data_IF_907123856010
#
_entry.id   IF_907123856010
#
_cell.length_a   1.000
_cell.length_b   1.000
_cell.length_c   1.000
_cell.angle_alpha   90.00
_cell.angle_beta   90.00
_cell.angle_gamma   90.00
#
_symmetry.space_group_name_H-M   'P 1'
#
loop_
_entity.id
_entity.type
_entity.pdbx_description
1 polymer ?
#
# COMPACT_ATOMS: atom_id res chain seq x y z
N UNK A 1 23.40 -9.68 18.37
CA UNK A 1 22.74 -9.75 19.38
C UNK A 1 21.59 -8.85 19.31
N UNK A 2 20.19 -9.13 19.57
CA UNK A 2 18.79 -8.12 20.28
C UNK A 2 18.75 -6.66 19.10
N UNK A 3 17.70 -6.16 18.75
CA UNK A 3 16.62 -7.07 19.12
C UNK A 3 15.75 -5.87 17.83
N UNK A 4 14.22 -6.17 17.74
CA UNK A 4 12.93 -5.53 17.72
C UNK A 4 13.01 -4.16 17.32
N UNK A 5 12.13 -3.83 15.86
CA UNK A 5 10.64 -4.60 15.74
C UNK A 5 10.61 -3.48 13.80
N UNK A 6 9.75 -4.14 13.34
CA UNK A 6 8.66 -3.13 12.81
C UNK A 6 8.28 -3.99 11.42
N UNK A 7 6.93 -4.11 11.56
CA UNK A 7 5.71 -2.96 10.89
C UNK A 7 5.89 -2.85 9.63
N UNK A 8 4.70 -3.35 8.87
CA UNK A 8 4.11 -3.48 7.13
C UNK A 8 3.34 -2.54 6.93
N UNK A 9 3.19 -1.89 5.09
CA UNK A 9 2.39 -1.79 4.45
C UNK A 9 1.77 -2.91 3.20
N UNK A 10 1.09 -2.76 2.80
CA UNK A 10 0.23 -3.81 1.31
C UNK A 10 -0.59 -2.94 0.98
N UNK A 11 -0.45 -2.23 -0.57
CA UNK A 11 -1.14 -1.71 -0.85
C UNK A 11 -1.75 -3.20 -1.82
N UNK A 12 -3.36 -3.16 -1.70
CA UNK A 12 -4.23 -3.90 -2.84
C UNK A 12 -5.63 -3.21 -2.57
N UNK A 13 -5.97 -2.92 -3.68
CA UNK A 13 -7.00 -2.02 -3.69
C UNK A 13 -8.43 -2.65 -5.12
N UNK A 14 -9.32 -3.21 -4.35
CA UNK A 14 -10.51 -4.05 -4.60
C UNK A 14 -11.13 -3.53 -4.86
N UNK A 15 -12.27 -2.69 -5.12
CA UNK A 15 -12.92 -1.78 -5.39
C UNK A 15 -14.17 -2.80 -5.46
N UNK A 16 -14.99 -3.74 -4.90
CA UNK A 16 -16.31 -4.46 -5.15
C UNK A 16 -17.64 -3.95 -4.08
N UNK A 17 -18.73 -3.52 -4.50
CA UNK A 17 -19.77 -2.65 -3.26
C UNK A 17 -21.00 -3.40 -3.68
N UNK A 18 -21.45 -3.84 -1.89
CA UNK A 18 -22.43 -4.67 -1.90
C UNK A 18 -23.26 -4.29 -0.81
N UNK A 19 -24.96 -4.63 -0.61
CA UNK A 19 -25.40 -5.06 0.17
C UNK A 19 -26.16 -6.42 -0.29
N UNK A 20 -26.69 -7.20 0.49
CA UNK A 20 -27.36 -7.52 1.91
C UNK A 20 -26.70 -8.98 2.44
N UNK A 21 -26.39 -8.77 3.87
CA UNK A 21 -26.62 -9.74 4.74
C UNK A 21 -26.04 -10.75 5.33
N UNK A 22 -24.67 -10.71 6.13
CA UNK A 22 -24.08 -11.41 7.38
C UNK A 22 -23.55 -10.18 7.88
N UNK A 23 -23.13 -9.76 9.08
CA UNK A 23 -22.15 -9.24 10.42
C UNK A 23 -21.21 -9.24 9.46
N UNK A 24 -20.68 -7.91 9.56
CA UNK A 24 -19.60 -6.68 9.02
C UNK A 24 -18.50 -7.18 9.63
N UNK A 25 -17.42 -7.57 8.89
CA UNK A 25 -16.09 -7.21 9.66
C UNK A 25 -15.80 -6.10 8.85
N UNK A 26 -15.94 -4.98 9.24
CA UNK A 26 -15.27 -3.49 8.72
C UNK A 26 -15.24 -3.13 7.08
N UNK A 27 -15.72 -2.79 6.34
CA UNK A 27 -15.07 -1.64 5.13
C UNK A 27 -14.12 -0.75 5.13
N UNK A 28 -13.28 -1.06 4.22
CA UNK A 28 -11.72 -0.12 4.23
C UNK A 28 -12.69 1.12 3.21
N UNK A 29 -12.60 2.25 2.98
CA UNK A 29 -12.40 3.22 2.87
C UNK A 29 -11.16 4.10 3.27
N UNK A 30 -10.62 4.37 2.24
CA UNK A 30 -9.01 5.19 2.08
C UNK A 30 -9.46 6.34 1.76
N UNK A 31 -9.27 7.51 2.58
CA UNK A 31 -9.08 9.38 1.98
C UNK A 31 -7.83 9.93 2.26
N UNK A 32 -7.76 10.44 1.19
CA UNK A 32 -6.51 11.32 1.14
C UNK A 32 -7.02 12.51 1.67
N UNK A 33 -6.18 13.03 2.88
CA UNK A 33 -5.37 14.26 3.39
C UNK A 33 -4.55 15.32 2.57
N UNK A 34 -5.17 16.39 1.92
CA UNK A 34 -3.68 17.13 1.23
C UNK A 34 -2.85 17.93 2.13
N UNK A 35 -1.71 17.93 2.19
CA UNK A 35 -0.93 18.64 3.47
C UNK A 35 -1.35 20.28 2.89
N UNK A 36 -0.88 20.36 1.79
CA UNK A 36 -1.03 21.92 1.32
C UNK A 36 -2.76 22.65 1.27
N UNK A 37 -3.02 21.76 1.94
CA UNK A 37 -4.39 22.52 2.20
C UNK A 37 -4.89 23.24 3.64
N UNK A 38 -3.66 23.64 4.35
CA UNK A 38 -3.70 24.19 5.58
C UNK A 38 -3.03 25.14 5.29
N UNK A 39 -2.83 25.86 3.60
CA UNK A 39 -2.31 26.95 3.42
C UNK A 39 -3.20 27.61 2.22
N UNK A 40 -4.34 27.18 2.31
CA UNK A 40 -5.51 27.71 1.59
C UNK A 40 -6.04 29.04 1.91
N UNK A 41 -6.59 29.85 0.87
CA UNK A 41 -6.97 31.33 1.58
C UNK A 41 -8.09 31.83 2.73
N UNK A 42 -7.47 32.27 3.38
CA UNK A 42 -8.77 32.47 4.64
C UNK A 42 -10.02 32.35 4.68
N UNK A 43 -10.06 31.21 5.28
CA UNK A 43 -11.45 30.92 5.87
C UNK A 43 -12.46 29.89 5.11
N UNK A 44 -11.01 29.02 4.41
CA UNK A 44 -10.92 27.94 3.48
C UNK A 44 -10.09 26.91 3.62
N UNK A 45 -9.01 27.00 4.89
CA UNK A 45 -8.23 26.17 5.41
C UNK A 45 -8.62 24.60 5.68
N UNK A 46 -8.25 23.90 5.53
CA UNK A 46 -8.95 22.87 5.99
C UNK A 46 -7.48 21.65 6.46
N UNK A 47 -7.70 21.68 7.90
CA UNK A 47 -6.29 21.03 8.88
C UNK A 47 -6.92 19.52 9.44
N UNK A 48 -5.67 18.86 9.99
CA UNK A 48 -6.04 17.60 10.30
C UNK A 48 -7.37 17.37 11.20
N UNK A 49 -7.80 18.62 12.14
CA UNK A 49 -8.25 18.63 13.10
C UNK A 49 -9.65 18.43 12.36
N UNK A 50 -10.02 19.22 11.30
CA UNK A 50 -11.19 19.54 10.57
C UNK A 50 -11.54 17.85 9.77
N UNK A 51 -11.45 17.28 10.23
CA UNK A 51 -11.19 15.91 9.33
C UNK A 51 -12.09 15.58 10.70
N UNK A 52 -13.38 14.68 10.34
CA UNK A 52 -14.28 13.78 10.96
C UNK A 52 -13.72 12.44 11.42
N UNK A 53 -12.76 11.68 12.44
CA UNK A 53 -12.22 10.46 12.33
C UNK A 53 -13.02 9.44 12.08
N UNK A 54 -14.09 9.42 11.98
CA UNK A 54 -15.24 8.18 12.02
C UNK A 54 -15.92 8.12 10.45
N UNK A 55 -15.01 8.96 9.76
CA UNK A 55 -15.71 9.16 7.96
C UNK A 55 -15.27 8.07 7.43
N UNK A 56 -13.73 8.04 7.48
CA UNK A 56 -12.96 7.09 6.85
C UNK A 56 -12.14 6.05 7.77
N UNK A 57 -11.91 4.67 7.42
CA UNK A 57 -11.15 3.91 8.27
C UNK A 57 -9.28 3.68 7.99
N UNK A 58 -8.79 4.58 6.99
CA UNK A 58 -7.93 4.78 6.66
C UNK A 58 -7.53 5.91 6.07
N UNK A 59 -6.73 6.99 6.43
CA UNK A 59 -6.28 8.39 5.99
C UNK A 59 -5.33 8.10 5.77
N UNK A 60 -4.43 8.85 4.45
CA UNK A 60 -3.25 8.92 4.06
C UNK A 60 -2.95 10.30 3.65
N UNK A 61 -2.14 10.88 4.46
CA UNK A 61 -1.42 12.35 4.57
C UNK A 61 -0.46 12.23 3.21
N UNK A 62 -1.05 13.26 2.72
CA UNK A 62 -0.16 13.05 1.04
C UNK A 62 0.42 14.64 1.17
N UNK A 63 1.71 14.79 1.64
CA UNK A 63 2.50 15.79 1.29
C UNK A 63 2.77 15.87 -0.51
N UNK A 64 2.12 16.23 -1.25
CA UNK A 64 2.39 16.36 -3.07
C UNK A 64 3.85 17.08 -2.50
N UNK A 65 4.91 17.41 -2.07
CA UNK A 65 5.51 18.49 -1.99
C UNK A 65 6.84 17.63 -2.62
N UNK A 66 8.14 18.81 -3.12
CA UNK A 66 9.47 18.80 -3.53
C UNK A 66 10.11 18.62 -2.34
N UNK A 67 10.48 17.69 -2.06
CA UNK A 67 11.32 17.48 -0.70
C UNK A 67 12.96 18.43 -1.50
N UNK A 68 12.98 19.34 -1.58
CA UNK A 68 14.37 19.96 -2.32
C UNK A 68 16.07 19.43 -1.53
N UNK A 69 15.77 18.48 -0.38
CA UNK A 69 16.83 18.21 -0.03
C UNK A 69 16.21 16.27 -0.38
N UNK A 70 17.63 15.74 -0.25
CA UNK A 70 17.72 14.13 -0.24
C UNK A 70 17.07 13.70 0.49
N UNK A 71 16.09 14.04 1.30
CA UNK A 71 15.61 13.38 2.43
C UNK A 71 14.22 12.68 1.62
N UNK A 72 13.82 11.79 2.77
CA UNK A 72 12.39 11.22 1.87
C UNK A 72 11.43 12.08 2.16
N UNK A 73 11.38 12.22 2.97
CA UNK A 73 9.78 13.21 3.75
C UNK A 73 10.93 14.48 4.26
N UNK A 74 9.90 15.92 4.10
CA UNK A 74 9.96 16.71 4.45
C UNK A 74 9.41 17.03 6.63
N UNK A 75 9.92 17.18 7.28
CA UNK A 75 9.62 17.25 8.45
C UNK A 75 8.50 18.09 8.09
N UNK A 76 7.38 18.08 9.13
CA UNK A 76 6.01 18.25 9.41
C UNK A 76 5.30 18.74 10.74
N UNK A 77 4.79 20.01 11.51
CA UNK A 77 4.19 19.87 12.52
C UNK A 77 3.14 18.87 12.57
N UNK A 78 2.12 18.72 11.55
CA UNK A 78 1.11 18.57 11.34
C UNK A 78 0.83 17.13 11.25
N UNK A 79 2.18 16.15 11.46
CA UNK A 79 2.09 14.46 11.29
C UNK A 79 1.76 14.28 12.71
N UNK A 80 1.77 14.95 13.83
CA UNK A 80 1.58 14.28 15.10
C UNK A 80 -0.11 14.47 15.10
N UNK A 81 -0.72 15.89 14.50
CA UNK A 81 -1.68 16.52 14.87
C UNK A 81 -2.82 15.60 13.77
N UNK A 82 -2.36 15.25 12.80
CA UNK A 82 -2.94 13.85 11.90
C UNK A 82 -3.06 12.53 12.68
N UNK A 83 -2.26 12.25 13.01
CA UNK A 83 -2.15 11.06 13.92
C UNK A 83 -2.71 10.86 15.21
N UNK A 84 -2.78 11.83 15.40
CA UNK A 84 -3.68 12.01 17.13
C UNK A 84 -5.37 12.14 16.55
N UNK A 85 -5.52 12.31 15.66
CA UNK A 85 -7.39 11.68 15.23
C UNK A 85 -7.35 10.09 15.46
N UNK A 86 -6.35 9.03 15.66
CA UNK A 86 -6.51 8.06 15.94
C UNK A 86 -6.44 8.41 17.72
N UNK A 87 -6.51 8.91 18.61
CA UNK A 87 -7.05 9.16 19.88
C UNK A 87 -8.14 9.36 20.25
N UNK A 88 -9.33 10.39 18.87
CA UNK A 88 -10.55 9.77 18.98
C UNK A 88 -10.94 8.31 18.68
N UNK A 89 -10.52 8.09 17.23
CA UNK A 89 -10.86 6.78 16.90
C UNK A 89 -10.14 5.64 16.89
N UNK A 90 -10.06 4.77 17.65
CA UNK A 90 -8.85 3.74 18.02
C UNK A 90 -8.88 2.66 16.98
N UNK A 91 -10.36 2.31 15.83
CA UNK A 91 -10.14 1.68 15.07
C UNK A 91 -9.49 2.62 13.50
N UNK A 92 -8.98 3.89 13.24
CA UNK A 92 -8.95 4.71 12.11
C UNK A 92 -7.23 4.26 12.21
N UNK A 93 -7.12 3.86 11.16
CA UNK A 93 -5.65 4.05 10.10
C UNK A 93 -5.10 4.92 9.74
N UNK A 94 -3.51 5.33 9.85
CA UNK A 94 -3.03 6.58 9.00
C UNK A 94 -1.82 6.01 8.36
N UNK A 95 -2.11 6.81 7.66
CA UNK A 95 -0.64 6.19 6.86
C UNK A 95 0.12 7.31 5.78
N UNK A 96 1.24 7.18 5.72
CA UNK A 96 2.17 8.41 4.78
C UNK A 96 2.59 8.32 3.32
N UNK A 97 1.69 9.39 2.61
CA UNK A 97 2.04 8.91 1.63
C UNK A 97 3.50 9.49 1.09
N UNK A 98 3.96 8.96 -0.09
CA UNK A 98 5.37 8.78 -0.95
C UNK A 98 5.30 9.30 -2.59
N UNK A 99 5.27 9.87 -2.89
CA UNK A 99 5.11 10.50 -4.27
C UNK A 99 4.09 11.66 -5.04
N UNK A 100 3.37 11.24 -5.90
CA UNK A 100 1.83 12.63 -5.82
C UNK A 100 2.70 12.91 -7.42
N UNK A 101 1.30 13.51 -8.10
CA UNK A 101 1.74 14.08 -9.42
C UNK A 101 2.95 15.01 -9.57
N UNK A 102 3.19 16.18 -8.45
CA UNK A 102 4.13 16.87 -8.65
C UNK A 102 5.30 16.23 -7.89
N UNK A 103 5.75 15.02 -7.83
CA UNK A 103 6.86 14.12 -7.22
C UNK A 103 7.62 13.87 -8.66
N UNK A 104 9.00 14.11 -8.14
CA UNK A 104 10.36 13.90 -9.40
C UNK A 104 9.96 12.58 -9.43
N UNK A 105 10.04 11.95 -10.50
CA UNK A 105 10.26 10.63 -10.87
C UNK A 105 11.36 9.81 -11.17
N UNK A 106 12.20 10.61 -11.33
CA UNK A 106 13.56 10.21 -10.80
C UNK A 106 14.15 9.42 -9.44
N UNK A 107 13.84 10.34 -8.49
CA UNK A 107 13.78 9.76 -7.06
C UNK A 107 13.27 8.31 -7.04
N UNK A 108 11.98 7.92 -7.44
CA UNK A 108 11.48 6.68 -7.61
C UNK A 108 12.32 5.60 -8.64
N UNK A 109 13.30 6.08 -9.29
CA UNK A 109 14.11 5.74 -10.63
C UNK A 109 15.31 5.43 -9.65
N UNK A 110 15.93 6.31 -9.16
CA UNK A 110 17.62 6.43 -7.84
C UNK A 110 17.25 5.03 -7.06
N UNK A 111 16.25 5.50 -6.18
CA UNK A 111 15.29 4.42 -5.18
C UNK A 111 15.52 2.85 -5.63
N UNK A 112 14.48 3.04 -6.66
CA UNK A 112 14.47 1.49 -7.13
C UNK A 112 15.73 0.99 -8.19
N UNK A 113 16.51 1.71 -8.87
CA UNK A 113 17.57 0.95 -9.48
C UNK A 113 18.66 -0.15 -8.88
N UNK A 114 18.89 0.28 -7.41
CA UNK A 114 19.55 -0.75 -7.23
C UNK A 114 19.11 -1.27 -5.66
N UNK A 115 19.98 -2.63 -5.46
CA UNK A 115 19.28 -3.78 -4.19
C UNK A 115 19.90 -2.70 -3.08
N UNK A 116 21.08 -1.91 -2.96
CA UNK A 116 21.20 -0.87 -1.74
C UNK A 116 20.39 -0.33 -1.36
N UNK A 117 20.18 0.85 -2.57
CA UNK A 117 19.27 2.16 -2.19
C UNK A 117 17.52 1.44 -1.90
N UNK A 118 17.22 0.55 -2.80
CA UNK A 118 15.96 0.14 -2.22
C UNK A 118 15.95 -0.13 -0.93
N UNK A 119 16.92 -1.10 -0.19
CA UNK A 119 17.18 -1.23 1.27
C UNK A 119 17.61 0.12 2.38
N UNK A 120 18.48 1.00 1.36
CA UNK A 120 18.21 2.13 2.31
C UNK A 120 16.91 2.88 2.17
N UNK A 121 15.89 3.01 0.99
CA UNK A 121 14.84 3.77 1.31
C UNK A 121 13.67 2.82 2.12
N UNK A 122 13.65 1.68 2.25
CA UNK A 122 13.00 0.70 3.29
C UNK A 122 13.31 1.02 4.58
N UNK A 123 14.50 1.10 4.43
CA UNK A 123 14.72 1.03 6.74
C UNK A 123 14.41 2.51 7.32
N UNK A 124 14.76 3.51 6.02
CA UNK A 124 14.43 5.00 6.10
C UNK A 124 12.84 4.76 6.39
N UNK A 125 12.17 4.64 5.64
CA UNK A 125 10.42 4.56 5.42
C UNK A 125 9.98 3.98 6.83
N UNK A 126 10.46 2.54 7.16
CA UNK A 126 10.36 2.35 8.34
C UNK A 126 10.60 3.08 9.64
N UNK A 127 11.67 3.77 9.92
CA UNK A 127 12.56 4.78 10.42
C UNK A 127 11.40 5.75 11.23
N UNK A 128 10.97 6.39 9.93
CA UNK A 128 10.22 7.34 9.84
C UNK A 128 8.69 7.50 10.46
N UNK A 129 8.16 6.22 9.51
CA UNK A 129 6.86 5.69 9.78
C UNK A 129 6.42 5.90 11.50
N UNK A 130 7.92 5.37 12.05
CA UNK A 130 7.42 4.54 13.73
C UNK A 130 7.49 5.74 14.13
N UNK A 131 8.48 6.84 13.95
CA UNK A 131 9.10 8.02 15.23
C UNK A 131 8.17 8.97 14.94
N UNK A 132 7.16 8.80 13.85
CA UNK A 132 5.74 9.85 13.57
C UNK A 132 4.13 9.16 14.27
N UNK A 133 4.71 8.12 14.19
CA UNK A 133 3.23 7.17 14.68
C UNK A 133 2.77 6.97 14.19
N UNK A 134 2.57 6.87 12.34
CA UNK A 134 1.72 6.54 10.52
C UNK A 134 1.94 4.71 10.99
N UNK A 135 0.83 4.10 10.44
CA UNK A 135 0.43 2.66 10.26
C UNK A 135 0.57 2.26 9.20
N UNK A 136 1.29 3.20 8.13
CA UNK A 136 1.90 2.82 7.05
C UNK A 136 2.15 3.59 5.56
N UNK A 137 2.18 3.26 4.63
CA UNK A 137 3.30 3.92 3.93
C UNK A 137 1.92 3.66 2.19
N UNK A 138 1.67 4.52 1.82
CA UNK A 138 0.92 4.81 0.24
C UNK A 138 2.29 5.32 -0.59
N UNK A 139 2.43 4.36 -1.73
CA UNK A 139 3.47 4.54 -2.59
C UNK A 139 2.54 5.29 -3.93
N UNK A 140 2.91 6.61 -4.33
CA UNK A 140 2.24 7.21 -5.11
C UNK A 140 3.05 7.22 -6.23
N UNK A 141 3.69 6.28 -6.90
CA UNK A 141 4.75 6.26 -8.15
C UNK A 141 3.87 6.58 -9.54
N UNK A 142 4.09 7.85 -10.02
CA UNK A 142 3.17 8.57 -11.35
C UNK A 142 4.01 8.83 -12.06
N UNK A 143 4.55 8.11 -13.50
CA UNK A 143 3.91 6.55 -13.40
C UNK A 143 5.08 6.08 -14.00
N UNK A 144 5.76 4.77 -13.16
CA UNK A 144 6.66 3.63 -13.42
C UNK A 144 6.61 3.58 -15.22
N UNK A 145 7.65 3.88 -16.33
CA UNK A 145 7.98 3.88 -17.62
C UNK A 145 7.14 4.85 -18.26
N UNK A 146 6.70 5.88 -17.56
CA UNK A 146 5.57 6.52 -18.24
C UNK A 146 6.19 8.37 -18.44
N UNK A 147 5.86 9.04 -19.12
CA UNK A 147 6.55 10.36 -19.55
C UNK A 147 7.99 10.37 -19.45
N UNK A 148 8.26 11.08 -18.08
CA UNK A 148 9.75 11.14 -17.68
C UNK A 148 10.29 9.93 -17.03
N UNK A 149 9.60 8.87 -16.76
CA UNK A 149 10.00 8.01 -16.10
C UNK A 149 10.91 6.54 -17.30
N UNK A 150 12.02 6.26 -17.22
CA UNK A 150 12.70 5.24 -17.98
C UNK A 150 11.57 3.89 -18.25
N UNK A 151 11.39 3.21 -19.34
CA UNK A 151 11.55 2.27 -19.37
C UNK A 151 11.17 0.92 -18.33
N UNK A 152 13.07 0.89 -18.03
CA UNK A 152 13.60 0.25 -17.05
C UNK A 152 12.53 -0.07 -15.98
N UNK A 153 11.90 1.71 -15.53
CA UNK A 153 11.20 1.25 -14.31
C UNK A 153 10.22 0.67 -14.03
N UNK A 154 9.19 0.05 -14.96
CA UNK A 154 8.18 -0.76 -14.91
C UNK A 154 8.91 -1.91 -14.48
N UNK A 155 10.61 -2.70 -14.50
CA UNK A 155 10.89 -3.34 -13.91
C UNK A 155 11.28 -3.81 -12.39
N UNK A 156 11.73 -2.11 -12.14
CA UNK A 156 12.26 -1.26 -11.08
C UNK A 156 11.33 -1.51 -9.80
N UNK A 157 9.78 -0.78 -10.36
CA UNK A 157 8.83 -0.97 -9.75
C UNK A 157 8.62 -2.31 -8.85
N UNK A 158 8.31 -3.56 -10.23
CA UNK A 158 8.02 -4.85 -9.88
C UNK A 158 9.47 -5.54 -8.83
N UNK A 159 10.08 -4.77 -8.56
CA UNK A 159 11.73 -5.25 -7.73
C UNK A 159 11.33 -4.37 -6.81
N UNK A 160 10.94 -3.66 -6.66
CA UNK A 160 10.30 -2.74 -5.18
C UNK A 160 9.39 -3.45 -4.17
N UNK A 161 8.46 -3.75 -5.22
CA UNK A 161 7.10 -4.49 -4.41
C UNK A 161 7.01 -6.36 -4.88
N UNK A 162 8.82 -6.76 -4.99
CA UNK A 162 9.04 -8.14 -4.97
C UNK A 162 8.35 -8.79 -4.26
N UNK A 163 7.16 -9.14 -3.92
CA UNK A 163 7.01 -10.80 -2.76
C UNK A 163 7.41 -11.95 -3.24
N UNK A 164 7.78 -11.78 -4.22
CA UNK A 164 8.17 -13.75 -4.78
C UNK A 164 9.58 -13.72 -4.43
N UNK A 165 10.38 -13.09 -4.56
CA UNK A 165 12.07 -12.87 -4.02
C UNK A 165 12.08 -13.12 -2.51
N UNK A 166 10.92 -12.48 -1.49
CA UNK A 166 10.86 -12.77 -0.17
C UNK A 166 10.66 -14.45 0.43
N UNK A 167 9.35 -14.18 -0.24
CA UNK A 167 8.49 -15.62 -0.16
C UNK A 167 9.78 -17.30 0.15
N UNK A 168 11.32 -17.33 -0.77
CA UNK A 168 11.93 -18.13 -1.63
C UNK A 168 12.38 -18.66 0.28
N UNK A 169 12.63 -18.19 0.68
CA UNK A 169 12.88 -18.05 2.33
C UNK A 169 12.21 -17.90 3.51
N UNK A 170 11.16 -17.38 3.42
CA UNK A 170 10.31 -16.77 4.41
C UNK A 170 9.65 -18.00 4.89
N UNK A 171 8.74 -17.94 6.10
CA UNK A 171 8.03 -18.64 6.94
C UNK A 171 6.81 -18.34 6.49
N UNK A 172 5.85 -18.63 6.10
CA UNK A 172 4.83 -18.71 5.50
C UNK A 172 3.46 -19.21 6.18
N UNK A 173 2.34 -18.08 6.35
CA UNK A 173 1.77 -18.33 7.80
C UNK A 173 0.34 -17.50 6.70
N UNK A 174 -0.53 -17.75 7.36
CA UNK A 174 -2.18 -17.01 7.24
C UNK A 174 -2.95 -16.61 8.28
N UNK A 175 -3.27 -15.46 7.93
CA UNK A 175 -4.20 -14.94 8.98
C UNK A 175 -5.79 -15.72 8.72
N UNK A 176 -5.73 -16.29 9.88
CA UNK A 176 -6.87 -17.21 9.40
C UNK A 176 -8.46 -16.31 9.37
N UNK A 177 -8.79 -15.34 10.03
CA UNK A 177 -9.99 -14.74 10.08
C UNK A 177 -10.04 -13.30 8.69
N UNK A 178 -8.81 -13.43 8.15
CA UNK A 178 -8.93 -12.16 6.74
C UNK A 178 -8.53 -13.01 5.57
N UNK A 179 -8.33 -14.55 5.71
CA UNK A 179 -8.38 -15.39 4.70
C UNK A 179 -6.93 -14.80 3.79
N UNK A 180 -6.37 -14.29 3.98
CA UNK A 180 -4.89 -13.78 3.40
C UNK A 180 -3.24 -14.43 4.28
N UNK A 181 -2.41 -14.28 2.81
CA UNK A 181 -1.46 -15.13 3.70
C UNK A 181 -0.47 -13.79 4.47
N UNK A 182 0.78 -14.38 5.11
CA UNK A 182 1.67 -13.41 5.17
C UNK A 182 2.95 -14.23 4.98
N UNK A 183 3.80 -14.00 4.89
CA UNK A 183 5.64 -14.56 4.93
C UNK A 183 5.98 -13.50 6.30
N UNK A 184 7.29 -14.27 6.92
CA UNK A 184 8.21 -13.40 8.06
C UNK A 184 9.42 -14.26 7.38
N UNK A 185 10.04 -13.14 7.29
CA UNK A 185 11.59 -13.75 6.90
C UNK A 185 12.52 -12.53 8.47
N UNK A 186 13.04 -13.49 9.27
CA UNK A 186 13.59 -12.98 10.41
C UNK A 186 12.63 -11.95 10.95
N UNK A 187 12.86 -10.94 10.96
CA UNK A 187 11.89 -9.40 11.72
C UNK A 187 11.41 -8.82 10.96
N UNK A 188 11.48 -9.31 9.51
CA UNK A 188 10.69 -8.73 8.85
C UNK A 188 8.90 -9.74 8.28
N UNK A 189 8.10 -8.94 8.74
CA UNK A 189 7.08 -8.94 8.23
C UNK A 189 6.63 -8.98 6.44
N UNK A 190 6.03 -9.89 5.63
CA UNK A 190 5.99 -9.14 4.16
C UNK A 190 4.39 -9.72 3.53
N UNK A 191 3.16 -8.95 3.67
CA UNK A 191 1.69 -9.39 3.28
C UNK A 191 1.26 -9.18 2.35
N UNK A 192 0.12 -10.18 1.90
CA UNK A 192 0.35 -10.15 0.37
C UNK A 192 -1.11 -11.27 -0.38
N UNK A 193 -1.63 -10.97 -1.46
CA UNK A 193 -2.25 -12.18 -1.62
C UNK A 193 -1.56 -13.28 -2.83
N UNK A 194 -1.95 -14.44 -2.42
CA UNK A 194 -1.91 -15.65 -3.36
C UNK A 194 -3.20 -16.28 -3.96
N UNK A 195 -3.25 -17.47 -4.66
CA UNK A 195 -3.61 -17.72 -5.38
C UNK A 195 -4.88 -18.20 -4.57
N UNK A 196 -4.24 -18.39 -3.31
CA UNK A 196 -5.17 -19.28 -2.48
C UNK A 196 -6.67 -17.86 -1.60
N UNK A 197 -6.02 -17.19 -1.72
CA UNK A 197 -6.50 -15.63 -1.00
C UNK A 197 -7.32 -15.11 -2.06
N UNK A 198 -6.96 -15.02 -3.30
CA UNK A 198 -7.68 -14.64 -4.67
C UNK A 198 -8.63 -15.38 -4.82
N UNK A 199 -8.83 -16.89 -4.67
CA UNK A 199 -9.66 -17.90 -4.53
C UNK A 199 -10.73 -18.13 -3.87
N UNK A 200 -10.15 -17.33 -2.41
CA UNK A 200 -11.53 -17.29 -1.34
C UNK A 200 -11.99 -15.99 -1.84
N UNK A 201 -11.95 -14.80 -1.54
CA UNK A 201 -12.32 -13.32 -2.36
C UNK A 201 -13.23 -13.46 -3.35
N UNK A 202 -12.33 -14.52 -4.67
CA UNK A 202 -13.31 -14.29 -5.79
C UNK A 202 -14.47 -15.40 -5.93
N UNK A 203 -14.31 -16.29 -4.93
CA UNK A 203 -15.46 -17.13 -4.34
C UNK A 203 -16.61 -16.43 -3.11
N UNK A 204 -15.96 -15.44 -2.49
CA UNK A 204 -16.73 -14.72 -1.83
C UNK A 204 -18.20 -13.52 -2.57
N UNK A 205 -16.82 -13.25 -3.71
CA UNK A 205 -17.55 -12.24 -4.87
C UNK A 205 -19.10 -13.12 -5.82
N UNK A 206 -18.92 -14.52 -5.60
CA UNK A 206 -19.78 -15.16 -6.28
C UNK A 206 -20.82 -15.24 -5.60
N UNK A 207 -20.35 -15.99 -4.12
CA UNK A 207 -21.67 -16.16 -3.60
C UNK A 207 -22.30 -15.18 -2.64
N UNK A 208 -22.16 -13.73 -2.58
CA UNK A 208 -22.73 -12.92 -2.33
C UNK A 208 -23.55 -12.14 -3.49
N UNK A 209 -23.10 -12.64 -5.14
CA UNK A 209 -23.89 -11.99 -6.56
C UNK A 209 -23.51 -10.74 -6.74
N UNK A 210 -22.19 -10.28 -6.37
CA UNK A 210 -21.64 -9.07 -7.05
C UNK A 210 -21.58 -9.07 -8.80
N UNK A 211 -21.56 -7.83 -9.08
CA UNK A 211 -20.80 -7.96 -10.37
C UNK A 211 -20.08 -8.36 -11.26
N UNK A 212 -18.62 -8.35 -10.38
CA UNK A 212 -17.49 -8.79 -10.77
C UNK A 212 -16.22 -8.52 -9.72
N UNK A 213 -15.04 -8.59 -10.22
CA UNK A 213 -13.93 -8.14 -9.26
C UNK A 213 -12.59 -7.34 -10.30
N UNK A 214 -12.37 -6.23 -9.86
CA UNK A 214 -12.01 -5.62 -10.08
C UNK A 214 -10.23 -5.55 -9.65
N UNK A 215 -9.30 -5.82 -10.81
CA UNK A 215 -7.79 -6.25 -10.76
C UNK A 215 -6.59 -4.98 -10.69
N UNK A 216 -6.46 -4.88 -9.56
CA UNK A 216 -5.35 -3.46 -9.61
C UNK A 216 -3.72 -4.65 -9.02
N UNK A 217 -2.69 -4.27 -9.99
CA UNK A 217 -2.83 -4.07 -11.64
C UNK A 217 -2.32 -5.65 -12.08
N UNK A 218 -2.81 -5.78 -13.82
CA UNK A 218 -2.00 -6.97 -14.19
C UNK A 218 -0.65 -7.24 -14.53
N UNK A 219 -0.27 -5.97 -14.47
CA UNK A 219 1.52 -6.01 -14.43
C UNK A 219 2.19 -6.36 -13.61
N UNK A 220 1.33 -5.93 -12.04
CA UNK A 220 1.57 -6.82 -11.10
C UNK A 220 1.85 -7.92 -10.65
N UNK A 221 1.29 -8.91 -11.55
CA UNK A 221 1.17 -10.32 -11.39
C UNK A 221 1.93 -10.95 -12.08
N UNK A 222 2.61 -12.32 -11.52
CA UNK A 222 3.60 -12.70 -12.22
C UNK A 222 3.36 -12.96 -14.15
N UNK A 223 3.62 -12.13 -14.63
CA UNK A 223 2.81 -11.95 -15.88
C UNK A 223 3.66 -12.49 -16.81
N UNK A 224 4.91 -12.69 -16.85
CA UNK A 224 5.65 -14.07 -17.33
C UNK A 224 6.25 -15.24 -16.94
N UNK A 225 5.51 -15.30 -15.72
CA UNK A 225 5.91 -16.54 -15.01
C UNK A 225 7.38 -16.58 -14.52
N UNK A 226 8.13 -15.85 -14.68
CA UNK A 226 9.18 -16.11 -14.35
C UNK A 226 9.86 -15.58 -13.03
N UNK A 227 8.88 -15.48 -11.55
CA UNK A 227 9.44 -14.60 -10.27
C UNK A 227 8.59 -15.57 -9.13
N UNK A 228 7.41 -15.92 -9.25
CA UNK A 228 6.83 -17.20 -8.47
C UNK A 228 6.84 -18.38 -9.15
N UNK A 229 7.29 -19.04 -9.84
CA UNK A 229 7.32 -20.23 -10.66
C UNK A 229 5.95 -20.63 -10.32
N UNK A 230 4.73 -20.05 -10.49
CA UNK A 230 3.64 -20.10 -10.74
C UNK A 230 2.23 -20.26 -11.82
N UNK A 231 3.55 -20.04 -12.98
CA UNK A 231 2.86 -19.94 -14.23
C UNK A 231 2.50 -18.29 -14.28
N UNK A 232 2.40 -18.00 -15.91
CA UNK A 232 1.60 -16.78 -15.62
C UNK A 232 0.64 -16.37 -15.94
N UNK A 233 0.60 -15.29 -15.06
CA UNK A 233 -0.72 -14.48 -14.40
C UNK A 233 -1.22 -15.64 -13.86
N UNK A 234 -0.32 -15.68 -12.30
CA UNK A 234 -1.02 -16.78 -11.54
C UNK A 234 -2.42 -16.39 -10.67
N UNK A 235 -2.64 -15.11 -10.45
CA UNK A 235 -3.83 -14.65 -9.94
C UNK A 235 -4.84 -13.93 -10.50
N UNK A 236 -4.66 -13.78 -11.54
CA UNK A 236 -5.30 -13.16 -12.64
C UNK A 236 -6.12 -14.25 -12.99
N UNK A 237 -5.43 -15.70 -13.66
CA UNK A 237 -6.48 -16.89 -13.57
C UNK A 237 -6.56 -17.37 -12.68
N UNK A 238 -6.57 -17.03 -11.70
CA UNK A 238 -7.15 -17.86 -10.51
C UNK A 238 -8.42 -16.98 -10.79
N UNK A 239 -8.35 -15.81 -10.26
CA UNK A 239 -9.71 -14.78 -10.03
C UNK A 239 -10.85 -15.33 -11.64
N UNK A 240 -10.22 -15.53 -12.79
CA UNK A 240 -10.85 -15.62 -13.95
C UNK A 240 -11.34 -17.44 -13.79
N UNK A 241 -10.58 -18.35 -13.20
CA UNK A 241 -11.31 -19.18 -13.30
C UNK A 241 -12.57 -19.82 -12.12
N UNK A 242 -12.37 -18.95 -10.87
CA UNK A 242 -13.44 -18.83 -9.66
C UNK A 242 -14.63 -17.80 -10.17
N UNK A 243 -14.30 -16.79 -11.30
CA UNK A 243 -15.66 -15.98 -11.77
C UNK A 243 -16.29 -16.89 -13.01
N UNK A 244 -15.75 -17.79 -13.61
CA UNK A 244 -16.46 -18.19 -14.61
C UNK A 244 -15.70 -17.49 -15.88
N UNK A 245 -15.19 -16.64 -16.49
CA UNK A 245 -14.83 -15.64 -17.30
C UNK A 245 -13.69 -15.91 -18.15
#
# INVERSE_FOLDING_TARGET
>A
MADSNDLRVVGLEVLVWEDVGSSFSSFVLLCYYLAWSEERVEGIEFYPESIDPFLCSHLVYSDASEAADMSLWKEDDSYQRFNDLKKKNKNLKTLMGYGGWAFDNSRFTDMAEQQSTRTDFINAAIDFLRSHGFDGLDLDWRFPAFEDSPASDKGLFTLLVKICAFLKDASLQNIYDQMVPYAVKGNEWLGYDDQKSFKTKAQWVKDNKFGGAMLWALDLDDYDGTHCKQGVYPLTNTLKSVLGI
#
